data_IF_767715668178
#
_entry.id   IF_767715668178
#
_cell.length_a   1.000
_cell.length_b   1.000
_cell.length_c   1.000
_cell.angle_alpha   90.00
_cell.angle_beta   90.00
_cell.angle_gamma   90.00
#
_symmetry.space_group_name_H-M   'P 1'
#
loop_
_entity.id
_entity.type
_entity.pdbx_description
1 polymer ?
#
# COMPACT_ATOMS: atom_id res chain seq x y z
N UNK A 1 -44.27 -2.92 30.12
CA UNK A 1 -42.60 -3.39 29.93
C UNK A 1 -42.03 -2.46 28.93
N UNK A 2 -40.92 -2.32 29.32
CA UNK A 2 -40.32 -0.98 28.65
C UNK A 2 -40.10 0.25 28.88
N UNK A 3 -40.14 0.88 30.21
CA UNK A 3 -40.08 2.67 30.30
C UNK A 3 -38.56 2.79 31.13
N UNK A 4 -37.95 1.41 31.18
CA UNK A 4 -36.22 1.81 32.39
C UNK A 4 -35.29 2.17 31.46
N UNK A 5 -35.06 2.21 29.90
CA UNK A 5 -34.30 2.53 28.97
C UNK A 5 -33.90 3.70 28.82
N UNK A 6 -34.34 4.52 28.93
CA UNK A 6 -34.60 6.09 28.82
C UNK A 6 -33.54 7.13 30.05
N UNK A 7 -33.54 6.25 31.07
CA UNK A 7 -32.69 7.39 32.65
C UNK A 7 -31.52 6.90 32.19
N UNK A 8 -30.72 5.76 31.38
CA UNK A 8 -29.09 5.50 31.06
C UNK A 8 -28.54 6.60 30.96
N UNK A 9 -28.83 7.60 29.46
CA UNK A 9 -28.40 8.01 28.37
C UNK A 9 -28.12 9.35 29.24
N UNK A 10 -29.01 9.83 29.82
CA UNK A 10 -29.05 11.18 30.58
C UNK A 10 -27.96 11.54 31.72
N UNK A 11 -27.40 10.37 32.24
CA UNK A 11 -26.19 10.56 33.30
C UNK A 11 -24.98 10.76 32.93
N UNK A 12 -24.24 10.28 31.82
CA UNK A 12 -23.58 10.09 30.83
C UNK A 12 -23.01 11.78 30.61
N UNK A 13 -24.03 12.60 30.06
CA UNK A 13 -24.08 13.88 29.81
C UNK A 13 -23.31 14.70 30.75
N UNK A 14 -23.76 14.63 32.00
CA UNK A 14 -23.73 15.39 33.29
C UNK A 14 -22.62 15.57 34.39
N UNK A 15 -21.73 14.55 33.82
CA UNK A 15 -20.01 14.31 34.68
C UNK A 15 -18.96 15.06 33.51
N UNK A 16 -19.30 15.66 32.45
CA UNK A 16 -18.20 16.30 31.68
C UNK A 16 -18.04 17.60 32.05
N UNK A 17 -18.42 18.33 32.63
CA UNK A 17 -18.25 19.81 33.02
C UNK A 17 -17.59 20.28 34.22
N UNK A 18 -16.59 19.59 34.96
CA UNK A 18 -15.91 20.58 35.71
C UNK A 18 -14.80 21.19 35.64
N UNK A 19 -14.66 22.41 35.26
CA UNK A 19 -14.19 23.23 35.60
C UNK A 19 -13.73 23.65 36.49
N UNK A 20 -12.53 23.34 36.86
CA UNK A 20 -11.58 24.01 37.86
C UNK A 20 -11.06 25.48 38.04
N UNK A 21 -12.05 26.12 38.37
CA UNK A 21 -11.81 27.62 38.82
C UNK A 21 -11.04 27.70 40.29
N UNK A 22 -10.23 27.88 40.48
CA UNK A 22 -9.61 28.73 41.74
C UNK A 22 -7.97 28.57 41.64
N UNK A 23 -7.06 29.92 41.58
CA UNK A 23 -7.50 31.32 42.18
C UNK A 23 -6.26 32.22 42.20
N UNK A 24 -5.79 33.54 41.90
CA UNK A 24 -4.62 34.35 41.83
C UNK A 24 -4.10 34.10 42.18
N UNK A 25 -2.63 33.88 41.90
CA UNK A 25 -1.30 34.35 42.71
C UNK A 25 -0.49 35.18 41.49
N UNK A 26 -0.32 36.03 41.70
CA UNK A 26 1.01 36.86 41.19
C UNK A 26 1.99 36.36 41.90
N UNK A 27 2.85 35.54 41.09
CA UNK A 27 4.27 35.05 41.23
C UNK A 27 5.29 35.47 39.90
N UNK A 28 6.61 36.27 39.75
CA UNK A 28 6.74 37.17 39.02
C UNK A 28 7.77 35.49 37.97
N UNK A 29 7.96 35.98 36.68
CA UNK A 29 8.21 35.09 36.11
C UNK A 29 9.76 35.06 35.68
N UNK A 30 10.57 34.68 36.57
CA UNK A 30 11.76 34.45 36.54
C UNK A 30 12.01 33.23 35.16
N UNK A 31 12.49 33.77 34.49
CA UNK A 31 12.87 32.89 33.18
C UNK A 31 14.21 32.53 33.83
N UNK A 32 13.99 30.97 34.40
CA UNK A 32 15.56 30.56 34.72
C UNK A 32 15.09 28.98 34.09
N UNK A 33 15.85 28.73 32.73
CA UNK A 33 16.04 27.45 32.29
C UNK A 33 15.65 25.93 32.88
N UNK A 34 14.63 25.28 33.01
CA UNK A 34 14.73 24.08 33.36
C UNK A 34 14.23 24.06 32.05
N UNK A 35 15.30 23.09 31.44
CA UNK A 35 15.62 22.48 30.08
C UNK A 35 14.79 21.35 30.87
N UNK A 36 13.54 21.27 30.23
CA UNK A 36 12.86 20.16 30.13
C UNK A 36 13.43 19.05 29.36
N UNK A 37 14.32 17.97 29.54
CA UNK A 37 14.56 16.77 28.98
C UNK A 37 13.42 16.00 28.36
N UNK A 38 12.82 16.21 27.63
CA UNK A 38 11.70 15.81 26.97
C UNK A 38 12.65 14.50 26.13
N UNK A 39 12.43 13.67 26.88
CA UNK A 39 13.15 11.91 26.93
C UNK A 39 11.91 11.91 26.00
N UNK A 40 12.48 12.31 24.25
CA UNK A 40 11.39 11.27 23.47
C UNK A 40 11.76 9.66 23.32
N UNK A 41 11.66 9.17 24.18
CA UNK A 41 11.40 7.65 23.42
C UNK A 41 10.57 7.89 22.11
N UNK A 42 11.48 7.82 21.45
CA UNK A 42 11.08 7.75 20.44
C UNK A 42 10.28 6.15 20.13
N UNK A 43 8.56 6.17 20.21
CA UNK A 43 8.14 5.14 20.17
C UNK A 43 8.64 4.54 18.79
N UNK A 44 9.06 3.28 19.58
CA UNK A 44 9.67 2.48 17.95
C UNK A 44 8.33 1.94 17.33
N UNK A 45 7.71 2.97 16.02
CA UNK A 45 7.11 2.51 14.86
C UNK A 45 7.51 1.59 14.46
N UNK A 46 6.96 0.17 13.92
CA UNK A 46 7.86 -0.83 13.63
C UNK A 46 7.65 -0.49 12.08
N UNK A 47 9.14 -0.60 11.62
CA UNK A 47 9.36 -0.19 10.64
C UNK A 47 8.88 -1.14 9.36
N UNK A 48 8.26 -0.60 8.35
CA UNK A 48 7.37 -0.60 7.18
C UNK A 48 8.50 -1.09 6.05
N UNK A 49 8.72 -2.52 5.89
CA UNK A 49 9.73 -2.99 5.37
C UNK A 49 8.90 -3.27 3.73
N UNK A 50 9.17 -2.65 2.60
CA UNK A 50 9.41 -2.91 1.20
C UNK A 50 10.13 -2.29 0.65
N UNK A 51 10.13 -2.89 -0.93
CA UNK A 51 10.66 -1.80 -2.17
C UNK A 51 10.56 -0.13 -2.46
N UNK A 52 10.55 0.30 -2.21
CA UNK A 52 10.30 1.97 -2.29
C UNK A 52 11.04 2.52 -3.60
N UNK A 53 11.39 1.94 -4.17
CA UNK A 53 11.60 2.17 -5.50
C UNK A 53 10.31 2.48 -6.61
N UNK A 54 10.27 3.77 -7.17
CA UNK A 54 9.13 4.20 -8.17
C UNK A 54 9.67 3.47 -9.39
N UNK A 55 8.85 2.97 -10.32
CA UNK A 55 8.73 2.37 -11.90
C UNK A 55 8.00 3.00 -12.32
N UNK A 56 8.51 3.55 -13.89
CA UNK A 56 7.78 4.20 -14.92
C UNK A 56 8.13 3.64 -16.21
N UNK A 57 7.17 3.60 -17.00
CA UNK A 57 7.03 2.60 -18.21
C UNK A 57 6.21 3.32 -19.51
N UNK A 58 6.85 3.25 -20.40
CA UNK A 58 6.17 3.94 -21.34
C UNK A 58 5.65 2.66 -22.53
N UNK A 59 4.64 2.93 -22.70
CA UNK A 59 3.84 1.38 -23.22
C UNK A 59 2.98 1.94 -24.51
N UNK A 60 3.53 0.88 -25.55
CA UNK A 60 2.71 1.38 -27.08
C UNK A 60 1.57 -0.27 -26.99
N UNK A 61 0.51 0.57 -26.78
CA UNK A 61 -0.76 -0.75 -27.04
C UNK A 61 -1.38 -0.16 -27.92
N UNK A 62 -2.26 -1.04 -29.00
CA UNK A 62 -2.98 -0.74 -29.57
C UNK A 62 -2.60 0.61 -30.26
N UNK A 63 -1.66 0.62 -31.28
CA UNK A 63 -1.57 1.99 -31.85
C UNK A 63 -1.43 3.60 -31.33
N UNK A 64 -1.58 3.28 -29.62
CA UNK A 64 -1.64 4.63 -28.97
C UNK A 64 -0.47 4.05 -28.20
N UNK A 65 -0.08 5.32 -27.49
CA UNK A 65 0.67 5.72 -26.34
C UNK A 65 -0.06 5.90 -24.85
N UNK A 66 0.59 4.92 -24.32
CA UNK A 66 0.77 5.24 -22.42
C UNK A 66 1.51 5.22 -21.62
N UNK A 67 1.61 6.23 -20.70
CA UNK A 67 2.07 6.06 -19.52
C UNK A 67 2.04 5.16 -17.97
N UNK A 68 2.80 4.43 -17.75
CA UNK A 68 2.07 4.02 -16.17
C UNK A 68 3.36 4.25 -15.44
N UNK A 69 3.10 4.46 -14.21
CA UNK A 69 3.44 4.22 -12.52
C UNK A 69 2.98 3.46 -12.07
N UNK A 70 3.83 2.96 -11.26
CA UNK A 70 4.16 2.38 -10.12
C UNK A 70 4.77 2.82 -8.91
N UNK A 71 4.00 3.47 -7.75
CA UNK A 71 4.39 4.51 -6.79
C UNK A 71 4.15 3.36 -5.91
N UNK A 72 5.47 3.11 -4.43
CA UNK A 72 5.20 2.50 -3.45
C UNK A 72 4.35 3.80 -2.34
N UNK A 73 3.65 3.36 -1.81
CA UNK A 73 3.78 4.18 -0.53
C UNK A 73 2.96 3.80 0.96
N UNK A 74 3.04 4.38 1.82
CA UNK A 74 2.76 4.17 2.95
C UNK A 74 0.82 4.02 3.55
N UNK A 75 0.54 2.79 3.65
CA UNK A 75 -0.72 3.46 4.43
C UNK A 75 -0.46 3.69 6.00
N UNK A 76 -1.01 5.03 5.76
CA UNK A 76 -0.70 5.81 7.36
C UNK A 76 -1.14 5.28 8.20
N UNK A 77 -2.39 4.69 8.09
CA UNK A 77 -3.86 4.14 9.39
C UNK A 77 -3.26 2.69 9.58
N UNK A 78 -2.50 2.05 9.26
CA UNK A 78 -2.10 0.24 9.29
C UNK A 78 -0.25 0.49 9.28
N UNK A 79 0.22 1.15 9.06
CA UNK A 79 1.93 1.15 8.68
C UNK A 79 2.08 0.03 8.08
N UNK A 80 1.45 -0.07 7.26
CA UNK A 80 1.78 -1.47 6.20
C UNK A 80 1.64 -0.64 4.43
N UNK A 81 3.15 -1.35 3.62
CA UNK A 81 3.36 -1.09 2.41
C UNK A 81 2.31 -1.11 1.54
N UNK A 82 1.92 -0.57 0.46
CA UNK A 82 1.32 -0.15 -0.11
C UNK A 82 1.63 0.06 -1.75
N UNK A 83 1.19 0.27 -2.81
CA UNK A 83 1.99 0.60 -3.78
C UNK A 83 0.80 1.25 -4.78
N UNK A 84 0.41 2.43 -5.38
CA UNK A 84 -0.02 3.05 -6.40
C UNK A 84 0.52 2.63 -7.59
N UNK A 85 -0.87 1.87 -8.62
CA UNK A 85 -0.17 1.83 -10.16
C UNK A 85 -1.41 2.75 -10.61
N UNK A 86 -1.25 3.66 -11.46
CA UNK A 86 -1.14 4.67 -12.55
C UNK A 86 -0.99 4.27 -14.01
N UNK A 87 -2.14 4.67 -14.56
CA UNK A 87 -2.30 4.23 -16.25
C UNK A 87 -2.92 5.69 -17.05
N UNK A 88 -2.38 6.28 -17.31
CA UNK A 88 -2.43 7.55 -18.69
C UNK A 88 -2.34 7.62 -19.70
N UNK A 89 -2.97 8.23 -20.76
CA UNK A 89 -3.46 8.56 -22.00
C UNK A 89 -2.97 10.08 -22.34
N UNK A 90 -2.07 10.19 -22.41
CA UNK A 90 -1.77 11.49 -22.79
C UNK A 90 -1.80 12.41 -21.32
N UNK A 91 -2.62 13.34 -21.16
CA UNK A 91 -3.72 14.37 -19.93
C UNK A 91 -4.62 13.25 -19.23
N UNK A 92 -5.11 12.10 -20.17
CA UNK A 92 -6.59 11.47 -19.48
C UNK A 92 -6.00 10.32 -18.28
N UNK A 93 -6.91 10.04 -16.98
CA UNK A 93 -6.53 8.88 -16.66
C UNK A 93 -7.14 7.73 -16.49
N UNK A 94 -6.73 6.46 -17.60
CA UNK A 94 -7.49 5.81 -17.63
C UNK A 94 -7.78 5.08 -16.31
N UNK A 95 -7.08 4.45 -15.59
CA UNK A 95 -7.21 4.38 -14.38
C UNK A 95 -6.15 4.59 -13.19
N UNK A 96 -6.84 4.81 -12.20
CA UNK A 96 -5.79 4.44 -10.93
C UNK A 96 -5.44 3.57 -9.49
N UNK A 97 -4.99 2.76 -9.54
CA UNK A 97 -5.36 1.70 -8.82
C UNK A 97 -4.53 1.60 -7.57
N UNK A 98 -4.88 1.78 -5.85
CA UNK A 98 -4.28 1.17 -4.96
C UNK A 98 -3.83 -0.60 -5.10
N UNK A 99 -2.81 -1.41 -4.99
CA UNK A 99 -2.59 -2.65 -4.36
C UNK A 99 -2.24 -2.45 -2.86
N UNK A 100 -2.64 -3.36 -2.61
CA UNK A 100 -1.83 -3.84 -0.58
C UNK A 100 -2.64 -5.30 -0.40
N UNK A 101 -2.15 -5.52 0.48
CA UNK A 101 -1.84 -6.99 0.25
C UNK A 101 -3.34 -8.06 1.19
N UNK A 102 -4.83 -6.61 1.26
CA UNK A 102 -6.07 -6.88 1.76
C UNK A 102 -6.65 -7.23 0.13
N UNK A 103 -6.09 -6.23 -0.72
CA UNK A 103 -6.94 -5.97 -2.10
C UNK A 103 -6.84 -7.68 -2.76
N UNK A 104 -5.49 -7.57 -2.55
CA UNK A 104 -4.92 -8.76 -3.63
C UNK A 104 -5.83 -10.28 -2.67
N UNK A 105 -5.70 -10.43 -1.18
CA UNK A 105 -6.00 -11.20 -0.54
C UNK A 105 -7.84 -11.45 -0.65
N UNK A 106 -8.72 -10.27 -0.67
CA UNK A 106 -10.13 -10.39 -0.90
C UNK A 106 -10.14 -11.32 -2.52
N UNK A 107 -9.48 -10.71 -3.54
CA UNK A 107 -9.39 -11.15 -4.90
C UNK A 107 -9.53 -12.50 -5.14
N UNK A 108 -8.25 -13.04 -4.68
CA UNK A 108 -8.17 -14.42 -4.50
C UNK A 108 -9.59 -15.24 -3.21
N UNK A 109 -9.81 -14.55 -2.55
CA UNK A 109 -11.27 -15.49 -1.92
C UNK A 109 -12.22 -15.35 -2.61
N UNK A 110 -12.22 -14.55 -3.69
CA UNK A 110 -13.63 -13.93 -4.17
C UNK A 110 -13.37 -15.08 -5.43
N UNK A 111 -12.22 -15.04 -5.96
CA UNK A 111 -12.34 -15.49 -7.31
C UNK A 111 -11.67 -17.11 -7.36
N UNK A 112 -11.87 -17.97 -5.77
CA UNK A 112 -10.90 -19.18 -5.61
C UNK A 112 -9.64 -19.70 -6.42
N UNK A 113 -8.65 -18.93 -6.42
CA UNK A 113 -7.44 -19.65 -6.98
C UNK A 113 -7.15 -20.23 -6.11
N UNK A 114 -6.96 -21.30 -6.56
CA UNK A 114 -6.43 -22.49 -5.62
C UNK A 114 -5.09 -23.14 -6.28
N UNK A 115 -4.30 -23.48 -5.46
CA UNK A 115 -2.85 -24.17 -6.08
C UNK A 115 -3.11 -25.23 -5.08
N UNK A 116 -2.35 -26.08 -4.86
CA UNK A 116 -2.09 -28.20 -4.76
C UNK A 116 -1.83 -28.19 -3.53
N UNK A 117 -1.35 -27.52 -2.78
CA UNK A 117 -0.90 -27.43 -1.39
C UNK A 117 -1.23 -25.99 -0.73
N UNK A 118 -2.08 -26.10 0.02
CA UNK A 118 -2.28 -25.41 1.60
C UNK A 118 -2.10 -24.12 1.45
N UNK A 119 -3.66 -23.30 2.45
CA UNK A 119 -3.55 -22.01 3.06
C UNK A 119 -3.26 -20.74 2.10
N UNK A 120 -4.39 -20.89 1.16
CA UNK A 120 -5.13 -19.58 0.68
C UNK A 120 -6.29 -18.97 1.71
N UNK A 121 -6.51 -18.82 3.03
CA UNK A 121 -7.01 -18.34 3.88
C UNK A 121 -6.12 -17.99 4.92
N UNK A 122 -5.24 -17.56 4.56
CA UNK A 122 -3.80 -16.88 5.78
C UNK A 122 -3.31 -15.70 4.58
N UNK A 123 -3.56 -15.01 3.31
CA UNK A 123 -2.50 -14.22 2.43
C UNK A 123 -2.69 -12.84 2.92
N UNK A 124 -4.05 -12.20 3.07
CA UNK A 124 -4.65 -11.06 3.89
C UNK A 124 -3.81 -11.34 5.09
N UNK A 125 -3.99 -12.07 6.26
CA UNK A 125 -3.88 -11.77 7.46
C UNK A 125 -2.15 -12.79 7.95
N UNK A 126 -1.80 -13.40 7.12
CA UNK A 126 -0.15 -13.80 8.17
C UNK A 126 1.20 -13.41 6.68
N UNK A 127 0.71 -12.47 5.87
CA UNK A 127 1.62 -11.92 4.59
C UNK A 127 1.76 -10.49 4.50
N UNK A 128 2.68 -9.77 3.97
CA UNK A 128 2.77 -8.54 4.13
C UNK A 128 2.99 -8.36 2.40
N UNK A 129 2.80 -7.39 2.09
CA UNK A 129 2.94 -7.03 0.65
C UNK A 129 4.49 -6.41 0.92
N UNK A 130 5.83 -6.50 -0.15
CA UNK A 130 6.57 -5.94 -0.44
C UNK A 130 7.43 -5.01 -1.78
N UNK A 131 6.96 -5.75 -2.63
CA UNK A 131 6.98 -4.95 -3.75
C UNK A 131 5.99 -5.45 -4.64
N UNK A 132 5.92 -4.64 -6.06
CA UNK A 132 4.67 -4.57 -6.89
C UNK A 132 5.53 -4.18 -8.47
N UNK A 133 6.07 -4.83 -9.25
CA UNK A 133 6.47 -4.88 -10.50
C UNK A 133 5.92 -5.17 -11.59
N UNK A 134 5.81 -4.59 -12.64
CA UNK A 134 5.52 -4.94 -14.43
C UNK A 134 5.62 -5.87 -14.79
N UNK A 135 5.30 -6.66 -14.76
CA UNK A 135 5.25 -7.77 -15.89
C UNK A 135 5.60 -8.13 -17.37
N UNK A 136 3.99 -7.74 -17.96
CA UNK A 136 3.85 -7.49 -19.25
C UNK A 136 2.48 -7.24 -19.99
N UNK A 137 2.16 -6.79 -20.86
CA UNK A 137 0.49 -6.84 -21.67
C UNK A 137 0.52 -7.80 -21.91
N UNK A 138 -0.90 -8.14 -21.72
CA UNK A 138 -1.83 -9.15 -23.05
C UNK A 138 -3.17 -8.38 -22.90
N UNK A 139 -4.07 -8.33 -24.76
CA UNK A 139 -5.09 -7.94 -24.79
C UNK A 139 -5.40 -6.93 -24.41
N UNK A 140 -6.46 -6.82 -23.10
CA UNK A 140 -6.83 -5.18 -22.67
C UNK A 140 -6.33 -5.63 -20.91
N UNK A 141 -5.12 -6.38 -20.37
CA UNK A 141 -4.77 -6.88 -19.53
C UNK A 141 -3.37 -6.38 -19.14
N UNK A 142 -3.27 -5.45 -18.41
CA UNK A 142 -1.75 -5.65 -17.95
C UNK A 142 -1.11 -6.44 -16.50
N UNK A 143 -0.34 -7.29 -16.85
CA UNK A 143 -0.04 -8.25 -15.93
C UNK A 143 1.32 -7.38 -14.69
N UNK A 144 1.00 -7.94 -13.48
CA UNK A 144 2.00 -7.22 -12.59
C UNK A 144 2.05 -9.02 -11.56
N UNK A 145 3.81 -8.40 -10.88
CA UNK A 145 3.86 -9.79 -9.92
C UNK A 145 3.90 -8.79 -8.59
N UNK A 146 3.75 -9.57 -7.84
CA UNK A 146 3.91 -8.80 -6.23
C UNK A 146 4.51 -9.75 -5.51
N UNK A 147 5.53 -9.54 -4.74
CA UNK A 147 6.02 -9.77 -3.51
C UNK A 147 5.62 -9.53 -2.15
N UNK A 148 5.40 -10.69 -1.79
CA UNK A 148 4.80 -10.99 -0.45
C UNK A 148 5.60 -11.90 0.27
N UNK A 149 6.16 -11.26 1.93
CA UNK A 149 6.68 -12.18 2.93
C UNK A 149 5.39 -12.96 3.74
N UNK A 150 5.47 -13.49 4.28
CA UNK A 150 4.95 -14.27 5.82
C UNK A 150 5.45 -13.75 6.90
N UNK A 151 5.01 -12.70 7.59
CA UNK A 151 5.23 -12.31 8.78
C UNK A 151 5.61 -12.95 9.65
N UNK A 152 5.03 -14.51 9.44
CA UNK A 152 5.34 -15.73 10.61
C UNK A 152 6.40 -16.78 10.05
N UNK A 153 6.69 -16.79 8.63
CA UNK A 153 7.17 -18.60 8.62
C UNK A 153 8.53 -18.06 7.51
N UNK A 154 8.72 -16.98 7.63
CA UNK A 154 10.05 -16.59 6.75
C UNK A 154 9.93 -17.55 5.09
N UNK A 155 8.57 -17.36 4.68
CA UNK A 155 8.11 -17.94 3.36
C UNK A 155 7.74 -16.75 2.93
N UNK A 156 8.33 -16.85 1.56
CA UNK A 156 8.17 -15.85 0.56
C UNK A 156 7.21 -15.75 -0.30
N UNK A 157 5.94 -15.33 -1.48
CA UNK A 157 5.49 -15.92 -2.18
C UNK A 157 5.66 -14.54 -3.38
N UNK A 158 5.35 -15.09 -4.83
CA UNK A 158 5.12 -14.14 -5.35
C UNK A 158 3.66 -14.04 -6.45
N UNK A 159 2.88 -12.89 -6.17
CA UNK A 159 1.48 -13.10 -6.75
C UNK A 159 1.45 -12.33 -8.31
N UNK A 160 1.05 -13.27 -9.23
CA UNK A 160 0.29 -12.68 -10.65
C UNK A 160 -0.62 -12.31 -10.74
N UNK A 161 -0.39 -11.15 -10.84
CA UNK A 161 -2.35 -10.59 -11.05
C UNK A 161 -2.17 -9.50 -12.28
N UNK A 162 -3.49 -8.90 -12.74
CA UNK A 162 -3.73 -8.03 -13.74
C UNK A 162 -4.63 -6.95 -13.45
N UNK A 163 -4.48 -5.97 -13.86
CA UNK A 163 -5.51 -5.28 -14.52
C UNK A 163 -6.00 -4.90 -15.56
N UNK A 164 -7.56 -4.72 -15.74
CA UNK A 164 -8.07 -4.62 -17.18
C UNK A 164 -7.75 -2.56 -17.79
N UNK A 165 -7.84 -2.47 -18.65
CA UNK A 165 -7.39 -1.12 -19.17
C UNK A 165 -8.08 -0.71 -20.39
N UNK A 166 -8.71 -1.45 -20.96
CA UNK A 166 -9.82 -1.27 -22.22
C UNK A 166 -11.04 -1.70 -22.28
N UNK A 167 -11.61 -2.03 -21.23
CA UNK A 167 -13.05 -3.13 -21.16
C UNK A 167 -14.12 -2.24 -20.50
N UNK A 168 -14.73 -2.09 -21.26
CA UNK A 168 -15.61 -1.07 -20.56
C UNK A 168 -16.26 -1.54 -19.53
N UNK A 169 -16.77 -1.12 -18.19
CA UNK A 169 -16.99 -1.20 -16.73
C UNK A 169 -15.87 -2.53 -16.18
N UNK A 170 -15.02 -3.10 -16.97
CA UNK A 170 -14.15 -3.83 -15.92
C UNK A 170 -12.91 -2.58 -16.12
N UNK A 171 -12.31 -1.38 -16.43
CA UNK A 171 -11.53 -1.07 -16.54
C UNK A 171 -10.98 -0.91 -15.10
N UNK A 172 -9.86 -1.01 -14.68
CA UNK A 172 -8.89 -0.82 -13.55
C UNK A 172 -9.67 -1.61 -12.68
N UNK A 173 -10.32 -3.21 -13.09
CA UNK A 173 -10.61 -4.29 -11.96
C UNK A 173 -8.96 -5.25 -11.69
N UNK A 174 -8.72 -5.68 -10.55
CA UNK A 174 -8.04 -6.47 -10.11
C UNK A 174 -8.43 -7.54 -10.06
N UNK A 175 -7.61 -8.37 -10.79
CA UNK A 175 -7.71 -10.26 -10.79
C UNK A 175 -6.44 -10.95 -10.50
N UNK A 176 -6.19 -11.57 -9.64
CA UNK A 176 -5.35 -12.38 -9.23
C UNK A 176 -5.33 -13.63 -10.28
N UNK A 177 -4.53 -14.09 -10.81
CA UNK A 177 -3.89 -15.45 -11.70
C UNK A 177 -3.22 -16.62 -11.16
N UNK A 178 -2.51 -15.82 -9.81
CA UNK A 178 -1.48 -17.15 -9.28
C UNK A 178 -0.86 -17.14 -8.26
N UNK A 179 -0.41 -17.63 -7.81
CA UNK A 179 0.70 -17.38 -6.79
C UNK A 179 1.92 -18.52 -7.05
N UNK A 180 3.21 -17.95 -6.83
CA UNK A 180 4.53 -19.17 -6.91
C UNK A 180 5.41 -18.69 -6.16
N UNK A 181 6.06 -19.57 -5.15
CA UNK A 181 7.42 -19.09 -5.07
C UNK A 181 8.85 -18.35 -5.53
N UNK A 182 8.63 -19.58 -6.51
CA UNK A 182 9.63 -19.04 -7.65
C UNK A 182 9.20 -18.42 -8.64
N UNK A 183 7.95 -17.15 -8.53
CA UNK A 183 7.99 -16.42 -9.47
C UNK A 183 7.24 -16.56 -11.03
N UNK A 184 7.10 -15.93 -11.95
CA UNK A 184 6.66 -15.83 -13.16
C UNK A 184 7.29 -15.86 -14.32
N UNK A 185 8.72 -16.04 -14.21
CA UNK A 185 9.97 -15.48 -15.27
C UNK A 185 10.28 -14.13 -15.20
N UNK A 186 11.17 -14.06 -16.61
CA UNK A 186 11.38 -12.16 -16.19
C UNK A 186 10.09 -11.25 -16.44
N UNK A 187 10.61 -10.08 -15.54
CA UNK A 187 9.82 -9.28 -16.05
C UNK A 187 9.93 -7.79 -16.02
N UNK A 188 9.16 -7.72 -17.27
CA UNK A 188 9.68 -6.23 -18.18
C UNK A 188 10.10 -5.29 -17.27
N UNK A 189 9.46 -4.78 -16.28
CA UNK A 189 9.80 -3.71 -15.33
C UNK A 189 11.01 -3.65 -14.91
N UNK A 190 12.04 -4.29 -14.08
CA UNK A 190 12.97 -5.08 -13.18
C UNK A 190 14.32 -4.60 -14.80
N UNK A 191 13.71 -5.15 -16.10
CA UNK A 191 15.24 -4.97 -17.47
C UNK A 191 14.67 -3.93 -17.70
N UNK A 192 13.81 -2.94 -18.04
CA UNK A 192 13.60 -1.72 -18.21
C UNK A 192 14.19 -0.68 -17.50
N UNK A 193 14.13 -0.44 -15.88
CA UNK A 193 14.39 -0.32 -14.72
C UNK A 193 16.14 0.06 -14.40
N UNK A 194 16.46 -1.76 -14.98
CA UNK A 194 18.04 -1.79 -15.16
C UNK A 194 18.70 -0.60 -16.18
N UNK A 195 17.94 -1.36 -17.71
CA UNK A 195 18.22 -0.63 -18.87
C UNK A 195 18.15 1.40 -18.64
N UNK A 196 16.92 1.48 -17.88
CA UNK A 196 17.42 3.25 -17.85
C UNK A 196 18.03 3.86 -16.55
N UNK A 197 18.80 2.87 -15.54
CA UNK A 197 19.65 3.22 -14.85
C UNK A 197 20.68 3.41 -15.62
N UNK A 198 20.94 2.40 -16.17
CA UNK A 198 22.81 1.98 -17.11
C UNK A 198 22.81 3.28 -17.78
N UNK A 199 21.54 4.33 -18.68
CA UNK A 199 21.80 4.89 -19.97
C UNK A 199 22.21 6.50 -19.04
N UNK A 200 22.05 6.14 -17.66
CA UNK A 200 22.73 7.70 -16.84
C UNK A 200 24.23 7.50 -16.15
N UNK A 201 25.24 6.58 -16.67
CA UNK A 201 26.46 6.46 -16.18
C UNK A 201 27.28 7.07 -17.38
N UNK A 202 26.86 7.43 -18.33
CA UNK A 202 28.16 7.99 -19.20
C UNK A 202 27.57 9.86 -19.39
N UNK A 203 28.42 10.39 -18.40
CA UNK A 203 28.75 11.88 -18.10
C UNK A 203 28.87 11.95 -17.43
N UNK A 204 30.25 11.88 -16.91
CA UNK A 204 30.87 12.69 -15.33
C UNK A 204 32.65 12.06 -16.17
N UNK A 205 33.37 12.93 -17.17
CA UNK A 205 34.26 12.96 -17.63
C UNK A 205 34.87 14.46 -17.24
N UNK A 206 35.83 14.64 -16.02
CA UNK A 206 36.26 15.91 -15.86
C UNK A 206 36.92 16.66 -16.86
#
# INVERSE_FOLDING_TARGET
MKKGILLYVLIIICFGCHRTTNTDEKKDINLQNNALNIDTSLEDTPEVKGDFTIYEHDLSMYNEKYFMSITPRIDSAKNKYETNILLTQKIDTIFNKVINIDSLGKTILKHKIFEDSTEHFKIATEYELRKVVYHGVRTNDLYFEADIASETRQKNLKILFQISYLNKGETGKLFVNGFNEKGFGPNAGEIENERNRKVKKATNTI
#
